data_IF_389853788452
#
_entry.id   IF_389853788452
#
_cell.length_a   1.000
_cell.length_b   1.000
_cell.length_c   1.000
_cell.angle_alpha   90.00
_cell.angle_beta   90.00
_cell.angle_gamma   90.00
#
_symmetry.space_group_name_H-M   'P 1'
#
loop_
_entity.id
_entity.type
_entity.pdbx_description
1 polymer ?
#
# COMPACT_ATOMS: atom_id res chain seq x y z
N UNK A 1 3.09 -44.15 -33.68
CA UNK A 1 3.98 -45.27 -33.97
C UNK A 1 5.30 -45.27 -33.43
N UNK A 2 5.63 -45.79 -32.80
CA UNK A 2 6.95 -46.08 -32.67
C UNK A 2 7.92 -45.08 -31.30
N UNK A 3 7.61 -45.05 -30.31
CA UNK A 3 8.27 -46.10 -29.00
C UNK A 3 9.62 -46.44 -29.10
N UNK A 4 10.40 -46.13 -28.11
CA UNK A 4 11.68 -46.32 -27.19
C UNK A 4 11.90 -45.78 -25.91
N UNK A 5 11.68 -46.13 -24.82
CA UNK A 5 12.23 -47.17 -24.22
C UNK A 5 13.17 -46.49 -23.17
N UNK A 6 12.95 -47.11 -21.47
CA UNK A 6 13.82 -46.66 -20.76
C UNK A 6 14.85 -47.93 -20.36
N UNK A 7 15.69 -48.03 -19.84
CA UNK A 7 16.25 -48.21 -19.00
C UNK A 7 17.59 -48.07 -17.71
N UNK A 8 17.28 -48.81 -16.65
CA UNK A 8 17.69 -48.18 -15.26
C UNK A 8 18.84 -49.33 -14.83
N UNK A 9 19.57 -48.60 -14.14
CA UNK A 9 20.58 -49.31 -12.82
C UNK A 9 21.66 -50.71 -13.52
N UNK A 10 22.13 -50.67 -12.21
CA UNK A 10 22.51 -50.40 -10.79
C UNK A 10 23.51 -50.04 -9.93
N UNK A 11 23.63 -49.99 -8.59
CA UNK A 11 24.17 -49.61 -7.17
C UNK A 11 25.08 -51.02 -7.61
N UNK A 12 25.83 -50.60 -6.11
CA UNK A 12 25.99 -51.26 -4.85
C UNK A 12 27.38 -50.91 -4.46
N UNK A 13 27.51 -50.27 -2.95
CA UNK A 13 28.75 -50.61 -1.95
C UNK A 13 30.06 -50.12 -2.30
N UNK A 14 30.96 -49.98 -1.13
CA UNK A 14 30.85 -49.53 0.39
C UNK A 14 31.78 -49.78 1.39
N UNK A 15 32.90 -48.37 1.41
CA UNK A 15 33.94 -48.95 2.66
C UNK A 15 34.02 -47.56 2.62
N UNK A 16 34.61 -46.43 3.52
CA UNK A 16 35.32 -46.10 4.63
C UNK A 16 36.50 -46.62 4.78
N UNK A 17 37.32 -45.53 4.98
CA UNK A 17 37.76 -44.64 6.22
C UNK A 17 38.98 -43.71 6.40
N UNK A 18 39.13 -42.68 7.37
CA UNK A 18 40.36 -41.54 7.72
C UNK A 18 41.02 -40.96 7.01
N UNK A 19 41.45 -39.92 7.27
CA UNK A 19 41.43 -38.62 7.76
C UNK A 19 42.22 -37.57 8.04
N UNK A 20 42.04 -36.58 7.63
CA UNK A 20 42.55 -35.62 7.97
C UNK A 20 41.54 -33.90 8.44
N UNK A 21 41.65 -33.51 9.56
CA UNK A 21 41.65 -32.68 9.98
C UNK A 21 42.13 -30.93 9.01
N UNK A 22 41.34 -29.56 9.02
CA UNK A 22 40.62 -28.65 9.86
C UNK A 22 40.22 -27.24 9.37
N UNK A 23 39.46 -26.81 9.57
CA UNK A 23 38.83 -25.69 10.70
C UNK A 23 37.70 -25.12 10.56
N UNK A 24 36.87 -25.83 11.37
CA UNK A 24 35.31 -24.83 11.40
C UNK A 24 35.23 -23.88 12.52
N UNK A 25 34.96 -22.57 11.91
CA UNK A 25 34.88 -21.85 12.52
C UNK A 25 33.37 -21.50 12.98
N UNK A 26 33.15 -21.97 14.06
CA UNK A 26 31.44 -21.78 14.60
C UNK A 26 32.14 -20.25 15.55
N UNK A 27 31.49 -19.11 15.07
CA UNK A 27 30.39 -18.09 15.50
C UNK A 27 28.99 -18.26 16.33
N UNK A 28 29.19 -19.02 18.08
CA UNK A 28 27.98 -19.08 18.28
C UNK A 28 27.65 -16.97 18.56
N UNK A 29 26.69 -16.96 18.40
CA UNK A 29 25.71 -15.30 19.48
C UNK A 29 24.74 -15.76 19.92
N UNK A 30 25.67 -15.99 21.36
CA UNK A 30 24.63 -15.98 22.62
C UNK A 30 24.45 -14.36 22.55
N UNK A 31 23.04 -14.37 22.97
CA UNK A 31 22.59 -12.69 23.24
C UNK A 31 23.30 -12.39 24.54
N UNK A 32 23.68 -11.14 24.72
CA UNK A 32 23.37 -10.05 26.07
C UNK A 32 23.35 -8.46 25.39
N UNK A 33 22.92 -7.74 25.94
CA UNK A 33 23.13 -6.20 26.46
C UNK A 33 22.92 -5.82 25.03
N UNK A 34 21.55 -5.21 24.61
CA UNK A 34 21.16 -3.12 25.14
C UNK A 34 22.16 -2.47 25.54
N UNK A 35 22.87 -1.91 24.96
CA UNK A 35 23.60 -0.63 25.77
C UNK A 35 24.45 0.44 24.78
N UNK A 36 24.33 0.16 23.80
CA UNK A 36 25.38 1.26 22.54
C UNK A 36 24.81 2.27 21.60
N UNK A 37 23.79 2.74 22.02
CA UNK A 37 23.55 4.36 21.62
C UNK A 37 24.25 5.21 21.76
N UNK A 38 25.59 5.09 21.09
CA UNK A 38 26.44 5.90 20.86
C UNK A 38 25.43 7.10 19.71
N UNK A 39 25.95 8.23 20.41
CA UNK A 39 25.01 9.70 20.54
C UNK A 39 26.15 10.09 18.85
N UNK A 40 25.56 9.58 17.88
CA UNK A 40 26.25 9.77 16.73
C UNK A 40 26.02 11.06 15.98
N UNK A 41 27.25 11.82 16.09
CA UNK A 41 26.97 13.28 15.47
C UNK A 41 26.06 13.38 14.19
N UNK A 42 25.42 13.99 14.35
CA UNK A 42 24.07 13.82 13.28
C UNK A 42 24.61 14.09 11.65
N UNK A 43 25.87 14.15 11.55
CA UNK A 43 26.43 14.09 10.01
C UNK A 43 26.50 12.36 9.60
N UNK A 44 26.71 11.21 9.67
CA UNK A 44 27.12 10.04 9.01
C UNK A 44 26.06 9.21 9.07
N UNK A 45 25.72 9.37 7.68
CA UNK A 45 24.51 8.16 7.41
C UNK A 45 24.23 6.52 7.94
N UNK A 46 22.87 6.08 8.49
CA UNK A 46 23.48 4.90 8.85
C UNK A 46 23.82 3.51 8.18
N UNK A 47 24.01 3.92 6.75
CA UNK A 47 24.66 2.97 5.81
C UNK A 47 25.71 3.50 5.09
N UNK A 48 26.73 2.91 4.55
CA UNK A 48 27.81 3.33 3.39
C UNK A 48 26.72 4.19 2.38
N UNK A 49 27.15 5.33 2.26
CA UNK A 49 26.95 6.71 1.58
C UNK A 49 27.16 6.44 -0.25
N UNK A 50 26.05 6.51 -0.53
CA UNK A 50 25.74 6.16 -2.10
C UNK A 50 25.84 7.62 -3.05
N UNK A 51 26.80 8.14 -3.85
CA UNK A 51 26.85 9.72 -4.41
C UNK A 51 25.51 9.87 -4.62
N UNK A 52 25.00 10.93 -4.32
CA UNK A 52 23.78 11.48 -5.29
C UNK A 52 23.91 11.91 -6.40
N UNK A 53 22.76 11.20 -7.36
CA UNK A 53 22.95 11.00 -8.43
C UNK A 53 22.92 12.24 -9.24
N UNK A 54 23.67 12.56 -10.49
CA UNK A 54 24.15 13.69 -11.36
C UNK A 54 22.92 14.05 -12.45
N UNK A 55 21.92 14.39 -12.11
CA UNK A 55 20.92 14.80 -13.14
C UNK A 55 20.98 15.99 -14.99
N UNK A 56 20.56 15.72 -15.77
CA UNK A 56 20.45 16.66 -16.49
C UNK A 56 20.03 17.72 -15.93
N UNK A 57 20.23 19.26 -16.03
CA UNK A 57 19.57 20.29 -15.49
C UNK A 57 17.96 20.68 -15.32
N UNK A 58 17.15 20.31 -16.43
CA UNK A 58 16.16 20.29 -16.75
C UNK A 58 15.65 19.05 -15.70
N UNK A 59 15.62 18.18 -15.74
CA UNK A 59 15.64 16.82 -15.07
C UNK A 59 15.75 17.17 -13.99
N UNK A 60 16.99 17.13 -12.89
CA UNK A 60 16.88 18.03 -11.74
C UNK A 60 16.10 19.07 -10.78
N UNK A 61 16.06 20.02 -11.62
CA UNK A 61 14.86 21.14 -11.11
C UNK A 61 13.82 20.63 -11.05
N UNK A 62 13.20 19.47 -12.27
CA UNK A 62 11.74 18.81 -12.32
C UNK A 62 11.47 18.06 -10.39
N UNK A 63 12.71 17.39 -10.46
CA UNK A 63 12.84 16.34 -9.25
C UNK A 63 13.03 16.67 -8.08
N UNK A 64 13.60 18.35 -8.06
CA UNK A 64 13.87 18.36 -6.62
C UNK A 64 12.67 19.16 -6.44
N UNK A 65 11.76 20.11 -7.47
CA UNK A 65 10.48 20.43 -6.84
C UNK A 65 9.74 19.67 -6.65
N UNK A 66 9.18 17.63 -7.05
CA UNK A 66 8.52 17.18 -7.36
C UNK A 66 8.82 16.45 -5.38
N UNK A 67 10.14 16.74 -5.17
CA UNK A 67 11.06 16.32 -3.70
C UNK A 67 10.14 17.38 -2.74
N UNK A 68 10.46 18.69 -2.79
CA UNK A 68 10.17 19.77 -2.14
C UNK A 68 9.11 19.56 -1.86
N UNK A 69 7.75 19.72 -2.58
CA UNK A 69 6.98 19.53 -2.32
C UNK A 69 6.45 18.59 -1.37
N UNK A 70 5.93 17.21 -2.14
CA UNK A 70 5.83 16.21 -1.53
C UNK A 70 7.01 15.73 -0.22
N UNK A 71 7.96 16.04 0.25
CA UNK A 71 8.46 15.95 1.77
C UNK A 71 8.95 17.67 1.79
N UNK A 72 8.11 18.86 2.35
CA UNK A 72 8.35 19.83 2.59
C UNK A 72 9.56 19.37 3.83
N UNK A 73 9.68 18.84 4.72
CA UNK A 73 10.33 18.40 5.68
C UNK A 73 12.00 18.23 5.45
N UNK A 74 12.49 17.66 4.34
CA UNK A 74 13.64 17.32 3.57
C UNK A 74 13.92 18.23 2.56
N UNK A 75 15.63 18.53 2.76
CA UNK A 75 16.05 18.92 2.01
C UNK A 75 15.91 17.97 0.53
N UNK A 76 15.84 18.10 -0.69
CA UNK A 76 15.60 17.53 -1.72
C UNK A 76 16.99 16.46 -1.99
N UNK A 77 18.20 16.90 -1.55
CA UNK A 77 19.39 16.99 -1.41
C UNK A 77 20.08 15.50 -0.41
N UNK A 78 18.96 15.76 0.62
CA UNK A 78 19.34 15.21 1.92
C UNK A 78 18.43 13.70 1.69
N UNK A 79 17.34 13.56 0.87
CA UNK A 79 17.06 12.35 0.44
C UNK A 79 17.22 10.72 0.57
N UNK A 80 18.56 10.78 0.57
CA UNK A 80 19.59 9.80 0.82
C UNK A 80 19.76 9.81 2.42
N UNK A 81 19.83 10.38 3.60
CA UNK A 81 20.22 10.49 4.64
C UNK A 81 20.81 8.98 5.26
N UNK A 82 19.77 8.39 5.02
CA UNK A 82 19.77 7.05 5.95
C UNK A 82 20.42 6.22 4.97
N UNK A 83 21.05 6.44 4.05
CA UNK A 83 21.82 5.56 3.30
C UNK A 83 21.60 4.21 2.74
N UNK A 84 20.37 3.99 2.68
CA UNK A 84 19.49 2.42 1.98
C UNK A 84 19.56 2.48 1.11
N UNK A 85 20.48 3.44 -0.25
CA UNK A 85 21.12 2.95 -1.59
C UNK A 85 22.11 1.95 -1.53
N UNK A 86 22.82 1.99 -0.62
CA UNK A 86 23.89 1.35 0.30
C UNK A 86 23.88 -0.22 0.96
N UNK A 87 22.87 -0.16 0.88
CA UNK A 87 22.32 -1.39 2.20
C UNK A 87 21.99 -2.72 1.19
N UNK A 88 21.90 -3.81 1.52
CA UNK A 88 20.81 -5.01 1.11
C UNK A 88 19.69 -4.91 1.65
N UNK A 89 18.75 -3.45 2.61
CA UNK A 89 17.68 -3.29 2.20
C UNK A 89 16.16 -4.28 1.76
N UNK A 90 16.73 -4.41 0.46
CA UNK A 90 15.60 -5.07 -0.50
C UNK A 90 15.83 -6.75 -0.52
N UNK A 91 17.44 -6.89 -0.19
CA UNK A 91 17.80 -8.54 -0.06
C UNK A 91 17.50 -8.96 1.29
N UNK A 92 16.64 -8.56 2.20
CA UNK A 92 16.34 -8.83 3.53
C UNK A 92 15.54 -10.22 3.48
N UNK A 93 15.92 -11.17 4.07
CA UNK A 93 15.08 -12.66 4.20
C UNK A 93 13.68 -11.66 4.47
N UNK A 94 12.35 -12.94 4.37
CA UNK A 94 11.19 -13.32 4.80
C UNK A 94 10.97 -13.93 5.72
N UNK A 95 10.49 -13.73 6.56
CA UNK A 95 9.47 -14.72 7.25
C UNK A 95 8.80 -15.59 6.46
N UNK A 96 9.04 -16.99 6.42
CA UNK A 96 8.50 -17.93 5.76
C UNK A 96 7.55 -19.10 6.97
N UNK A 97 7.43 -18.37 8.56
CA UNK A 97 6.71 -19.01 9.57
C UNK A 97 5.18 -19.19 9.23
N UNK A 98 5.01 -18.33 8.29
CA UNK A 98 3.64 -18.68 8.18
C UNK A 98 2.97 -17.99 6.38
N UNK A 99 3.44 -18.97 5.56
CA UNK A 99 3.31 -18.33 4.11
C UNK A 99 1.85 -18.48 3.63
N UNK A 100 1.42 -17.48 3.12
CA UNK A 100 0.54 -17.05 2.00
C UNK A 100 0.18 -18.00 0.99
N UNK A 101 -1.02 -18.83 0.92
CA UNK A 101 -1.40 -19.47 -0.02
C UNK A 101 -1.57 -19.53 -1.64
N UNK A 102 -0.42 -19.99 -2.42
CA UNK A 102 -0.42 -19.60 -3.67
C UNK A 102 -1.45 -20.45 -4.53
N UNK A 103 -2.35 -20.05 -5.62
CA UNK A 103 -3.07 -20.70 -5.97
C UNK A 103 -2.49 -20.42 -7.99
N UNK A 104 -2.81 -21.47 -8.36
CA UNK A 104 -2.71 -21.28 -10.33
C UNK A 104 -3.83 -21.06 -10.87
N UNK A 105 -3.78 -19.98 -11.54
CA UNK A 105 -5.22 -19.65 -12.30
C UNK A 105 -6.21 -20.15 -13.01
N UNK A 106 -5.25 -22.26 -13.50
CA UNK A 106 -5.95 -22.71 -14.61
C UNK A 106 -6.40 -23.84 -13.32
N UNK A 107 -6.16 -23.69 -12.05
CA UNK A 107 -6.53 -24.87 -11.08
C UNK A 107 -7.40 -23.80 -10.21
N UNK A 108 -7.80 -22.85 -10.00
CA UNK A 108 -8.53 -22.20 -9.24
C UNK A 108 -9.73 -21.50 -10.28
N UNK A 109 -11.25 -22.79 -10.14
CA UNK A 109 -12.42 -21.77 -10.59
C UNK A 109 -12.52 -20.58 -9.41
N UNK A 110 -13.59 -19.17 -10.17
CA UNK A 110 -14.17 -18.61 -9.82
C UNK A 110 -15.39 -18.93 -8.10
N UNK A 111 -15.59 -20.26 -8.20
CA UNK A 111 -16.61 -21.13 -7.24
C UNK A 111 -15.52 -21.34 -6.35
N UNK A 112 -14.43 -21.74 -6.29
CA UNK A 112 -13.23 -21.93 -5.46
C UNK A 112 -12.75 -20.77 -4.75
N UNK A 113 -12.37 -19.81 -5.66
CA UNK A 113 -11.79 -18.14 -5.25
C UNK A 113 -13.19 -17.72 -4.21
N UNK A 114 -14.75 -18.00 -4.45
CA UNK A 114 -15.55 -16.99 -3.61
C UNK A 114 -15.63 -18.09 -2.06
N UNK A 115 -15.79 -19.80 -2.26
CA UNK A 115 -16.22 -20.50 -1.26
C UNK A 115 -14.97 -20.65 -0.25
N UNK A 116 -13.20 -20.18 -0.98
CA UNK A 116 -12.05 -20.85 0.24
C UNK A 116 -11.55 -19.28 0.46
N UNK A 117 -11.46 -18.48 -0.19
CA UNK A 117 -10.75 -16.95 0.23
C UNK A 117 -11.52 -15.50 0.38
N UNK A 118 -12.38 -15.22 -0.92
CA UNK A 118 -13.18 -14.24 -1.15
C UNK A 118 -14.36 -13.90 0.28
N UNK A 119 -15.21 -15.28 0.13
CA UNK A 119 -16.48 -15.16 1.56
C UNK A 119 -15.88 -15.54 2.93
N UNK A 120 -14.65 -16.61 3.36
CA UNK A 120 -14.03 -16.44 4.74
C UNK A 120 -13.02 -15.32 4.33
N UNK A 121 -12.72 -14.52 3.94
CA UNK A 121 -11.84 -13.02 3.81
C UNK A 121 -10.15 -14.13 3.84
N UNK A 122 -9.94 -14.53 3.24
CA UNK A 122 -8.52 -15.45 3.31
C UNK A 122 -7.90 -14.54 1.99
N UNK A 123 -6.60 -13.92 2.16
CA UNK A 123 -5.76 -13.09 1.39
C UNK A 123 -5.14 -14.74 0.83
N UNK A 124 -5.27 -14.24 -0.51
CA UNK A 124 -4.35 -15.74 -2.02
C UNK A 124 -3.57 -14.86 -2.92
N UNK A 125 -2.19 -15.28 -3.36
CA UNK A 125 -1.78 -15.00 -4.41
C UNK A 125 -2.20 -16.01 -5.51
N UNK A 126 -2.60 -15.63 -6.77
CA UNK A 126 -2.75 -16.04 -7.56
C UNK A 126 -1.72 -16.03 -8.88
N UNK A 127 -1.20 -16.77 -9.27
CA UNK A 127 -0.70 -17.18 -10.59
C UNK A 127 -1.00 -17.22 -12.02
N UNK A 128 -0.44 -16.48 -13.08
CA UNK A 128 -0.44 -16.81 -14.47
C UNK A 128 -1.67 -16.26 -14.86
N UNK A 129 -2.44 -15.42 -14.12
CA UNK A 129 -3.87 -14.17 -14.77
C UNK A 129 -3.68 -13.35 -15.28
N UNK A 130 -2.22 -12.48 -15.78
CA UNK A 130 -2.06 -12.09 -17.40
C UNK A 130 -1.95 -12.73 -18.60
N UNK A 131 -1.04 -14.30 -18.43
CA UNK A 131 -1.06 -14.63 -19.09
C UNK A 131 -2.45 -15.05 -19.74
N UNK A 132 -3.20 -16.48 -18.38
CA UNK A 132 -4.16 -16.51 -19.24
C UNK A 132 -5.39 -16.06 -19.61
N UNK A 133 -5.30 -14.69 -19.53
CA UNK A 133 -6.66 -13.46 -19.57
C UNK A 133 -6.17 -12.92 -21.38
N UNK A 134 -4.79 -13.25 -21.20
CA UNK A 134 -4.01 -12.34 -22.93
C UNK A 134 -4.20 -10.63 -22.50
N UNK A 135 -3.31 -10.32 -21.43
CA UNK A 135 -3.32 -9.03 -21.22
C UNK A 135 -2.05 -8.62 -22.34
N UNK A 136 -2.07 -7.70 -22.57
CA UNK A 136 -1.41 -6.83 -24.08
C UNK A 136 -0.26 -6.41 -22.70
N UNK A 137 -0.63 -5.76 -21.42
CA UNK A 137 0.27 -5.73 -20.50
C UNK A 137 2.07 -6.15 -20.48
N UNK A 138 1.43 -7.92 -20.45
CA UNK A 138 2.49 -8.52 -20.65
C UNK A 138 4.05 -8.33 -21.22
N UNK A 139 3.65 -7.74 -22.51
CA UNK A 139 4.17 -7.62 -23.94
C UNK A 139 4.46 -5.69 -23.62
N UNK A 140 3.81 -5.28 -23.36
CA UNK A 140 3.55 -3.41 -23.31
C UNK A 140 4.43 -3.26 -22.13
N UNK A 141 4.18 -3.35 -21.00
CA UNK A 141 4.57 -2.69 -20.22
C UNK A 141 5.85 -2.80 -19.10
N UNK A 142 6.81 -3.20 -20.19
CA UNK A 142 8.48 -3.05 -19.84
C UNK A 142 8.48 -1.66 -19.57
N UNK A 143 9.62 -1.03 -18.45
CA UNK A 143 9.91 0.03 -18.83
C UNK A 143 10.33 0.96 -19.43
N UNK A 144 10.95 0.26 -20.60
CA UNK A 144 11.24 0.59 -22.01
C UNK A 144 10.54 1.32 -22.67
N UNK A 145 9.36 0.11 -22.72
CA UNK A 145 8.36 0.45 -24.29
C UNK A 145 7.10 1.73 -23.21
N UNK A 146 7.03 1.43 -21.90
CA UNK A 146 6.02 2.36 -21.72
C UNK A 146 6.89 3.97 -21.19
N UNK A 147 8.19 3.63 -21.81
CA UNK A 147 9.26 5.48 -21.18
C UNK A 147 8.83 6.17 -22.90
N UNK A 148 8.34 4.59 -23.84
CA UNK A 148 8.61 5.66 -25.16
C UNK A 148 7.51 6.16 -25.37
N UNK A 149 6.35 5.55 -25.37
CA UNK A 149 4.80 5.68 -25.56
C UNK A 149 4.20 6.50 -24.77
N UNK A 150 4.22 7.01 -23.51
CA UNK A 150 4.33 7.77 -22.78
C UNK A 150 4.65 9.02 -22.07
N UNK A 151 5.81 8.90 -22.77
CA UNK A 151 7.17 10.02 -22.54
C UNK A 151 6.50 11.25 -22.57
N UNK A 152 5.29 11.73 -22.51
CA UNK A 152 4.86 13.40 -22.30
C UNK A 152 3.33 13.14 -21.01
N UNK A 153 3.43 12.12 -21.12
CA UNK A 153 1.96 12.13 -20.06
C UNK A 153 2.65 12.28 -18.33
N UNK A 154 1.30 13.03 -17.91
CA UNK A 154 1.84 13.81 -16.37
C UNK A 154 0.90 12.78 -15.26
N UNK A 155 1.46 11.64 -14.81
CA UNK A 155 1.17 10.49 -14.18
C UNK A 155 1.31 11.66 -12.21
N UNK A 156 0.31 11.28 -11.28
CA UNK A 156 0.54 11.22 -10.25
C UNK A 156 2.11 10.33 -9.73
N UNK A 157 2.47 11.46 -8.74
CA UNK A 157 3.96 10.99 -8.19
C UNK A 157 4.11 11.14 -6.72
N UNK A 158 3.23 12.04 -5.93
CA UNK A 158 3.38 12.29 -4.79
C UNK A 158 2.03 12.68 -4.11
N UNK A 159 2.10 13.30 -3.46
CA UNK A 159 1.00 14.47 -2.80
C UNK A 159 1.78 15.59 -1.95
N UNK A 160 1.30 16.86 -1.84
CA UNK A 160 1.99 17.89 -1.15
C UNK A 160 1.21 17.79 0.17
N UNK A 161 1.46 18.85 0.69
CA UNK A 161 1.44 18.73 2.64
C UNK A 161 -0.10 19.07 3.05
N UNK A 162 -1.27 19.65 1.66
CA UNK A 162 -2.21 20.00 1.28
C UNK A 162 -3.22 18.76 0.86
N UNK A 163 -2.73 17.55 0.71
CA UNK A 163 -3.33 16.56 -0.19
C UNK A 163 -3.28 16.65 -1.85
N UNK A 164 -2.84 18.50 -2.53
CA UNK A 164 -2.98 17.94 -3.88
C UNK A 164 -1.80 17.15 -4.48
N UNK A 165 -2.51 16.74 -5.22
CA UNK A 165 -1.24 15.79 -6.60
C UNK A 165 -0.45 15.82 -7.37
N UNK A 166 0.84 15.51 -6.75
CA UNK A 166 1.94 16.17 -6.86
C UNK A 166 2.00 15.34 -8.55
N UNK A 167 2.21 16.01 -10.07
CA UNK A 167 2.35 14.88 -11.11
C UNK A 167 3.52 15.67 -11.90
N UNK A 168 4.15 14.40 -12.39
CA UNK A 168 5.44 14.25 -13.31
C UNK A 168 5.10 13.89 -14.69
N UNK A 169 6.05 14.85 -15.99
CA UNK A 169 6.28 13.82 -17.06
C UNK A 169 6.68 12.69 -16.86
N UNK A 170 6.51 11.52 -17.62
CA UNK A 170 7.09 9.91 -17.54
C UNK A 170 8.02 10.10 -17.70
N UNK A 171 8.86 10.55 -18.69
CA UNK A 171 9.75 10.58 -19.45
C UNK A 171 11.37 11.15 -18.33
N UNK A 172 10.68 12.22 -17.45
CA UNK A 172 11.25 12.63 -16.49
C UNK A 172 10.94 11.97 -15.00
N UNK A 173 10.52 11.18 -14.72
CA UNK A 173 10.25 9.99 -13.47
C UNK A 173 10.84 8.60 -13.90
N UNK A 174 11.27 8.51 -14.96
CA UNK A 174 11.87 7.11 -16.41
C UNK A 174 13.31 7.23 -16.07
N UNK A 175 13.63 8.65 -15.50
CA UNK A 175 15.24 9.64 -15.52
C UNK A 175 15.79 8.97 -13.93
N UNK A 176 14.61 9.88 -13.27
CA UNK A 176 14.43 9.67 -11.84
C UNK A 176 14.57 7.99 -11.34
N UNK A 177 13.86 7.25 -11.81
CA UNK A 177 13.53 6.05 -11.49
C UNK A 177 14.98 4.91 -11.66
N UNK A 178 15.53 5.73 -12.92
CA UNK A 178 17.07 4.84 -13.84
C UNK A 178 18.09 5.18 -12.58
N UNK A 179 18.11 6.43 -11.62
CA UNK A 179 19.35 7.45 -11.18
C UNK A 179 19.48 6.90 -9.56
N UNK A 180 18.26 7.50 -8.95
CA UNK A 180 17.72 8.00 -7.56
C UNK A 180 18.55 7.12 -6.58
N UNK A 181 19.00 7.30 -5.62
CA UNK A 181 19.82 6.77 -4.34
C UNK A 181 18.87 7.31 -2.89
N UNK A 182 17.67 7.60 -3.23
CA UNK A 182 16.66 7.95 -1.91
C UNK A 182 16.22 6.66 -1.70
N UNK A 183 16.13 6.93 -0.01
CA UNK A 183 16.00 6.28 0.62
C UNK A 183 14.32 5.73 0.74
N UNK A 184 13.41 7.09 0.75
CA UNK A 184 11.94 6.11 0.17
C UNK A 184 11.69 7.25 -1.48
N UNK A 185 11.75 6.69 -2.47
CA UNK A 185 12.13 7.89 -3.62
C UNK A 185 10.28 7.33 -4.16
N UNK A 186 10.53 9.32 -4.89
CA UNK A 186 9.24 9.08 -5.56
C UNK A 186 8.05 8.38 -5.63
N UNK A 187 7.21 7.70 -5.95
CA UNK A 187 6.26 6.47 -6.46
C UNK A 187 5.01 7.09 -7.10
N UNK A 188 5.05 6.79 -8.81
CA UNK A 188 3.93 6.70 -9.55
C UNK A 188 2.95 5.64 -8.83
N UNK A 189 1.84 6.68 -8.43
CA UNK A 189 0.57 5.64 -8.16
C UNK A 189 -0.63 6.93 -8.69
N UNK A 190 -1.21 6.56 -9.96
CA UNK A 190 -1.85 7.64 -10.42
C UNK A 190 -3.36 6.96 -11.11
N UNK A 191 -4.07 7.35 -9.97
CA UNK A 191 -5.94 7.13 -10.38
C UNK A 191 -6.61 7.66 -11.43
N UNK A 192 -5.84 8.15 -12.29
CA UNK A 192 -6.86 8.98 -13.24
C UNK A 192 -6.27 8.92 -14.52
N UNK A 193 -5.42 8.00 -14.70
CA UNK A 193 -5.25 7.21 -15.98
C UNK A 193 -6.30 6.67 -17.08
N UNK A 194 -7.22 6.54 -16.62
CA UNK A 194 -8.43 6.32 -17.35
C UNK A 194 -9.24 7.55 -17.83
N UNK A 195 -8.91 8.89 -17.10
CA UNK A 195 -9.72 9.99 -17.83
C UNK A 195 -8.95 10.77 -18.62
N UNK A 196 -7.54 10.40 -18.77
CA UNK A 196 -6.82 11.46 -19.85
C UNK A 196 -7.06 10.69 -21.56
N UNK A 197 -6.70 10.83 -22.12
CA UNK A 197 -6.78 10.45 -23.93
C UNK A 197 -5.54 9.58 -24.22
N UNK A 198 -4.58 10.32 -23.42
CA UNK A 198 -2.75 10.10 -23.81
C UNK A 198 -2.60 8.77 -22.47
N UNK A 199 -3.18 8.46 -21.68
CA UNK A 199 -3.29 7.28 -21.05
C UNK A 199 -4.07 6.19 -21.27
N UNK A 200 -5.10 6.37 -21.48
CA UNK A 200 -6.10 5.38 -21.79
C UNK A 200 -5.97 4.45 -22.31
N UNK A 201 -5.19 4.48 -23.49
CA UNK A 201 -4.43 3.08 -23.92
C UNK A 201 -4.02 2.24 -23.04
N UNK A 202 -3.67 2.46 -21.76
CA UNK A 202 -3.04 1.35 -20.52
C UNK A 202 -4.43 1.18 -20.16
N UNK A 203 -5.67 1.33 -20.55
CA UNK A 203 -6.89 0.21 -20.17
C UNK A 203 -7.04 -1.09 -21.66
N UNK A 204 -6.63 -0.74 -22.76
CA UNK A 204 -6.45 -1.90 -23.33
C UNK A 204 -5.40 -2.93 -23.07
N UNK A 205 -4.50 -3.19 -22.11
CA UNK A 205 -3.45 -3.68 -22.50
C UNK A 205 -4.07 -4.55 -20.87
N UNK A 206 -4.55 -4.49 -20.24
CA UNK A 206 -5.16 -5.19 -19.37
C UNK A 206 -6.89 -5.51 -18.62
N UNK A 207 -7.09 -6.30 -18.53
CA UNK A 207 -9.01 -7.16 -17.80
C UNK A 207 -9.02 -6.98 -16.39
N UNK A 208 -9.98 -6.49 -15.52
CA UNK A 208 -10.18 -7.08 -14.43
C UNK A 208 -10.30 -8.84 -14.46
N UNK A 209 -9.39 -9.51 -13.46
CA UNK A 209 -9.72 -10.24 -13.49
C UNK A 209 -11.00 -11.42 -13.83
N UNK A 210 -10.94 -12.68 -13.54
CA UNK A 210 -12.22 -13.47 -13.82
C UNK A 210 -12.71 -13.63 -12.01
N UNK A 211 -11.79 -13.61 -11.09
CA UNK A 211 -11.82 -13.33 -9.60
C UNK A 211 -12.77 -12.48 -9.49
N UNK A 212 -12.63 -11.37 -9.96
CA UNK A 212 -13.76 -9.73 -9.25
C UNK A 212 -14.71 -9.33 -10.20
N UNK A 213 -15.57 -10.11 -10.54
CA UNK A 213 -16.78 -9.70 -11.62
C UNK A 213 -17.68 -8.21 -11.30
N UNK A 214 -17.28 -8.48 -9.90
CA UNK A 214 -18.55 -7.58 -9.08
C UNK A 214 -17.78 -6.42 -9.12
N UNK A 215 -18.18 -4.93 -9.33
CA UNK A 215 -18.09 -3.40 -8.65
C UNK A 215 -19.20 -2.86 -8.89
N UNK A 216 -19.53 -3.17 -7.01
CA UNK A 216 -21.36 -2.52 -6.62
C UNK A 216 -20.90 -0.65 -6.72
N UNK A 217 -19.94 -0.27 -7.00
CA UNK A 217 -19.80 0.97 -7.04
C UNK A 217 -19.64 1.93 -8.08
N UNK A 218 -19.37 0.85 -8.94
CA UNK A 218 -19.97 1.43 -10.38
C UNK A 218 -21.30 1.94 -10.76
N UNK A 219 -22.53 1.27 -9.64
CA UNK A 219 -23.68 1.86 -9.32
C UNK A 219 -24.21 3.43 -9.26
N UNK A 220 -23.16 3.83 -8.24
CA UNK A 220 -22.98 5.12 -8.41
C UNK A 220 -22.99 6.24 -9.07
N UNK A 221 -22.21 5.43 -10.27
CA UNK A 221 -21.67 6.52 -11.37
C UNK A 221 -20.12 7.05 -11.31
N UNK A 222 -19.50 7.29 -12.54
CA UNK A 222 -17.52 7.34 -12.66
C UNK A 222 -17.41 8.63 -11.67
N UNK A 223 -18.61 9.31 -11.71
CA UNK A 223 -18.68 11.05 -11.14
C UNK A 223 -18.02 10.93 -9.95
N UNK A 224 -19.07 9.99 -8.87
CA UNK A 224 -19.49 10.40 -7.52
C UNK A 224 -18.96 8.84 -7.35
N UNK A 225 -17.97 8.13 -7.13
CA UNK A 225 -17.45 6.57 -6.55
C UNK A 225 -16.19 7.14 -6.48
N UNK A 226 -15.83 6.82 -5.55
CA UNK A 226 -14.14 7.16 -4.88
C UNK A 226 -13.43 6.22 -6.20
N UNK A 227 -12.20 7.56 -6.20
CA UNK A 227 -11.32 6.56 -7.10
C UNK A 227 -10.87 4.86 -6.48
N UNK A 228 -10.33 4.00 -7.46
CA UNK A 228 -10.42 2.70 -7.24
C UNK A 228 -9.92 2.26 -8.13
N UNK A 229 -9.15 2.58 -9.18
CA UNK A 229 -7.93 1.60 -9.60
C UNK A 229 -6.83 2.61 -10.04
N UNK A 230 -5.28 2.21 -9.71
CA UNK A 230 -4.27 2.56 -10.04
C UNK A 230 -3.50 2.18 -10.83
N UNK A 231 -2.41 2.49 -11.74
CA UNK A 231 -1.51 2.41 -12.29
C UNK A 231 -0.02 2.66 -11.74
N UNK A 232 0.59 1.75 -10.77
CA UNK A 232 2.07 2.07 -10.19
C UNK A 232 3.11 1.61 -10.95
N UNK A 233 3.92 2.32 -10.90
CA UNK A 233 5.59 2.57 -11.42
C UNK A 233 6.12 3.22 -10.09
N UNK A 234 7.10 2.04 -9.46
CA UNK A 234 7.69 2.69 -8.28
C UNK A 234 9.19 2.13 -8.51
N UNK A 235 10.11 2.65 -8.39
CA UNK A 235 11.86 2.41 -8.69
C UNK A 235 11.45 1.92 -6.78
N UNK A 236 12.61 0.46 -7.25
CA UNK A 236 13.40 -0.10 -5.70
C UNK A 236 13.74 1.03 -4.42
N UNK A 237 12.83 0.40 -3.81
CA UNK A 237 12.90 0.77 -1.81
C UNK A 237 11.36 1.81 -2.28
N UNK A 238 11.16 2.14 -2.68
CA UNK A 238 9.53 3.09 -2.86
C UNK A 238 8.54 1.79 -1.92
N UNK A 239 7.18 2.21 -1.44
CA UNK A 239 6.50 1.46 -1.15
C UNK A 239 5.40 2.11 -0.86
N UNK A 240 4.21 1.22 0.14
CA UNK A 240 3.34 1.55 0.42
C UNK A 240 3.39 1.01 2.31
N UNK A 241 3.16 2.11 3.32
CA UNK A 241 3.19 1.88 4.95
C UNK A 241 1.71 1.07 4.76
N UNK A 242 2.01 0.64 6.45
CA UNK A 242 1.18 -0.23 6.83
C UNK A 242 -0.41 0.47 6.97
N UNK A 243 -1.28 0.20 5.97
CA UNK A 243 -2.63 0.54 6.07
C UNK A 243 -3.90 -0.13 5.61
N UNK A 244 -5.30 0.03 5.59
CA UNK A 244 -6.14 -0.65 5.46
C UNK A 244 -6.98 0.29 4.12
N UNK A 245 -7.15 -0.66 3.70
CA UNK A 245 -8.04 -0.20 2.45
C UNK A 245 -9.61 0.81 2.63
N UNK A 246 -9.79 1.56 1.87
CA UNK A 246 -10.97 2.63 2.21
C UNK A 246 -11.99 1.84 2.34
N UNK A 247 -13.01 2.31 2.92
CA UNK A 247 -14.46 2.14 2.78
C UNK A 247 -14.47 0.36 3.45
N UNK A 248 -13.47 -0.24 3.80
CA UNK A 248 -13.70 -2.11 3.79
C UNK A 248 -13.98 -2.40 2.70
N UNK A 249 -13.68 -1.89 1.56
CA UNK A 249 -13.22 -2.69 0.37
C UNK A 249 -12.20 -3.69 0.34
N UNK A 250 -12.29 -4.40 -0.44
CA UNK A 250 -11.22 -5.49 -0.74
C UNK A 250 -10.66 -5.14 -2.03
N UNK A 251 -8.79 -5.66 -2.57
CA UNK A 251 -8.51 -5.02 -3.14
C UNK A 251 -7.81 -6.45 -4.24
N UNK A 252 -7.28 -6.28 -5.43
CA UNK A 252 -6.58 -7.41 -6.27
C UNK A 252 -5.14 -6.12 -6.66
N UNK A 253 -4.00 -6.59 -6.57
CA UNK A 253 -2.85 -6.23 -7.37
C UNK A 253 -2.00 -6.76 -8.40
N UNK A 254 -1.81 -6.46 -9.39
CA UNK A 254 -1.27 -7.65 -10.42
C UNK A 254 0.09 -6.96 -10.72
N UNK A 255 1.04 -7.24 -10.60
CA UNK A 255 2.32 -7.45 -10.42
C UNK A 255 2.70 -7.80 -12.09
N UNK A 256 3.60 -6.67 -13.07
CA UNK A 256 3.81 -6.98 -14.61
C UNK A 256 5.20 -7.16 -14.76
N UNK A 257 6.14 -6.11 -14.02
CA UNK A 257 7.74 -5.66 -13.70
C UNK A 257 7.96 -5.62 -12.37
N UNK A 258 9.10 -6.52 -11.86
CA UNK A 258 9.69 -6.76 -11.00
C UNK A 258 9.51 -7.48 -9.18
N UNK A 259 9.62 -6.96 -8.50
CA UNK A 259 9.21 -7.95 -7.19
C UNK A 259 8.76 -6.90 -6.21
N UNK A 260 7.83 -7.24 -5.19
CA UNK A 260 6.94 -6.62 -3.98
C UNK A 260 7.02 -7.69 -3.18
N UNK A 261 7.88 -6.91 -2.03
CA UNK A 261 7.76 -7.72 -0.79
C UNK A 261 6.44 -6.95 0.11
N UNK A 262 5.63 -8.06 0.44
CA UNK A 262 4.16 -8.03 1.55
C UNK A 262 4.33 -8.16 2.81
N UNK A 263 3.64 -7.51 3.92
CA UNK A 263 3.13 -8.12 4.62
C UNK A 263 1.92 -7.95 5.11
N UNK A 264 1.26 -8.75 5.50
CA UNK A 264 -0.46 -8.92 6.10
C UNK A 264 -0.69 -9.10 7.72
N UNK A 265 -1.25 -8.26 8.04
CA UNK A 265 -2.04 -8.48 9.25
C UNK A 265 -3.57 -8.83 9.56
N UNK A 266 -3.99 -9.89 10.24
CA UNK A 266 -5.25 -10.55 10.44
C UNK A 266 -6.00 -9.22 10.60
N UNK A 267 -7.69 -9.04 10.31
CA UNK A 267 -8.28 -7.76 10.95
C UNK A 267 -8.76 -7.89 11.90
N UNK A 268 -9.25 -9.27 12.99
CA UNK A 268 -8.93 -9.12 14.24
C UNK A 268 -8.27 -8.40 15.07
N UNK A 269 -6.75 -8.19 15.02
CA UNK A 269 -5.68 -7.48 15.72
C UNK A 269 -5.75 -5.78 15.67
N UNK A 270 -5.66 -5.67 17.11
CA UNK A 270 -5.63 -3.89 17.37
C UNK A 270 -5.09 -3.00 16.85
N UNK A 271 -5.51 -2.25 16.64
CA UNK A 271 -4.76 -1.20 15.59
C UNK A 271 -3.67 -0.71 16.53
N UNK A 272 -3.70 -0.80 17.80
CA UNK A 272 -2.60 -0.52 18.32
C UNK A 272 -1.78 -1.50 18.39
N UNK A 273 -1.57 -2.35 18.23
CA UNK A 273 -0.43 -3.58 18.17
C UNK A 273 -0.27 -3.28 16.70
N UNK A 274 -0.87 -3.60 15.69
CA UNK A 274 -0.44 -3.48 14.42
C UNK A 274 -0.02 -2.39 13.97
N UNK A 275 -0.41 -1.22 14.56
CA UNK A 275 0.78 0.01 13.79
C UNK A 275 2.11 0.32 15.04
N UNK A 276 2.39 -0.30 15.65
CA UNK A 276 3.73 -0.93 16.60
C UNK A 276 4.19 0.96 17.20
N UNK A 277 3.12 1.61 17.62
CA UNK A 277 3.34 3.30 17.74
C UNK A 277 4.57 2.89 19.42
N UNK A 278 4.18 2.21 19.91
CA UNK A 278 5.19 2.35 21.60
C UNK A 278 6.50 1.49 20.80
N UNK A 279 6.85 1.13 19.96
CA UNK A 279 8.25 0.55 19.45
C UNK A 279 8.94 1.73 18.24
N UNK A 280 8.03 2.51 17.94
CA UNK A 280 8.80 3.79 17.46
C UNK A 280 9.93 4.35 18.06
N UNK A 281 11.45 4.40 17.74
CA UNK A 281 12.64 5.25 18.54
C UNK A 281 12.73 6.82 17.77
N UNK A 282 12.77 7.84 18.64
CA UNK A 282 13.06 8.68 18.45
C UNK A 282 13.14 9.51 16.88
N UNK A 283 13.56 10.13 16.33
CA UNK A 283 12.56 10.90 15.36
C UNK A 283 13.18 10.07 14.06
N UNK A 284 12.34 8.92 13.56
CA UNK A 284 12.54 7.79 12.62
C UNK A 284 11.11 7.96 11.79
N UNK A 285 11.70 7.81 10.17
CA UNK A 285 11.27 8.57 9.52
C UNK A 285 9.93 7.18 9.72
N UNK A 286 8.57 7.86 8.86
CA UNK A 286 7.05 6.36 8.78
C UNK A 286 7.14 6.08 7.66
N UNK A 287 8.12 5.86 6.60
CA UNK A 287 8.04 5.81 5.14
C UNK A 287 8.05 3.96 5.35
N UNK A 288 8.06 3.71 3.80
CA UNK A 288 7.45 1.67 4.02
C UNK A 288 8.68 1.44 4.14
N UNK A 289 10.32 1.81 3.73
CA UNK A 289 11.34 1.47 4.09
C UNK A 289 11.50 0.92 5.62
N UNK A 290 11.59 2.11 5.92
CA UNK A 290 11.37 2.46 7.60
C UNK A 290 10.62 0.89 8.59
N UNK A 291 9.74 0.93 7.62
CA UNK A 291 8.30 0.04 8.20
C UNK A 291 9.07 -1.42 8.25
N UNK A 292 9.41 -1.86 7.12
CA UNK A 292 9.99 -3.28 6.86
C UNK A 292 11.54 -3.33 7.72
N UNK A 293 12.16 -2.10 7.71
CA UNK A 293 13.64 -2.01 8.47
C UNK A 293 13.83 -2.19 9.48
N UNK A 294 12.65 -1.75 10.21
CA UNK A 294 12.91 -0.92 11.76
C UNK A 294 11.56 -1.76 12.65
N UNK A 295 10.11 -0.76 12.17
CA UNK A 295 9.24 -1.19 13.00
C UNK A 295 8.86 -2.62 13.01
N UNK A 296 8.83 -3.55 11.79
CA UNK A 296 8.34 -5.01 11.79
C UNK A 296 9.17 -5.52 12.30
N UNK A 297 10.01 -5.55 12.19
CA UNK A 297 11.42 -6.69 12.95
C UNK A 297 11.32 -6.56 15.11
N UNK A 298 11.25 -5.12 15.10
CA UNK A 298 11.18 -5.05 16.13
C UNK A 298 9.46 -5.07 16.71
N UNK A 299 8.08 -5.37 15.51
CA UNK A 299 6.67 -5.77 16.26
C UNK A 299 6.95 -7.39 16.82
N UNK A 300 7.79 -7.95 15.37
CA UNK A 300 8.08 -9.34 15.49
C UNK A 300 8.76 -9.63 16.98
N UNK A 301 10.05 -9.54 17.34
CA UNK A 301 10.70 -9.71 18.69
C UNK A 301 9.54 -9.03 20.07
N UNK A 302 8.70 -7.82 19.88
CA UNK A 302 7.88 -7.81 21.32
C UNK A 302 6.52 -8.30 20.93
N UNK A 303 6.25 -9.22 20.09
CA UNK A 303 4.99 -10.21 20.30
C UNK A 303 5.17 -11.47 20.03
N UNK A 304 4.54 -12.84 20.08
CA UNK A 304 4.39 -13.78 19.86
C UNK A 304 3.96 -13.82 18.08
N UNK A 305 4.53 -15.05 17.47
CA UNK A 305 4.32 -15.25 16.16
C UNK A 305 2.82 -15.43 15.84
N UNK A 306 1.97 -15.96 16.87
CA UNK A 306 0.76 -17.11 17.23
C UNK A 306 0.14 -15.47 17.38
N UNK A 307 0.49 -14.60 18.17
CA UNK A 307 -0.09 -13.34 18.39
C UNK A 307 -0.85 -12.48 16.60
N UNK A 308 0.46 -12.03 16.75
CA UNK A 308 0.41 -11.30 15.33
C UNK A 308 -0.42 -12.03 14.17
N UNK A 309 0.17 -13.67 13.88
CA UNK A 309 -0.59 -14.17 12.67
C UNK A 309 0.07 -13.45 11.38
N UNK A 310 1.04 -12.55 11.05
CA UNK A 310 1.62 -12.01 9.97
C UNK A 310 1.80 -12.93 9.25
N UNK A 311 1.53 -12.75 7.88
CA UNK A 311 1.82 -13.43 6.88
C UNK A 311 2.69 -12.51 5.98
N UNK A 312 4.05 -12.79 5.44
CA UNK A 312 5.06 -12.19 4.77
C UNK A 312 5.38 -13.08 3.62
N UNK A 313 5.42 -12.34 2.73
CA UNK A 313 5.80 -13.25 1.09
C UNK A 313 5.90 -12.32 0.46
N UNK A 314 6.83 -12.51 -0.93
CA UNK A 314 7.18 -11.86 -2.29
C UNK A 314 6.46 -12.35 -3.44
N UNK A 315 5.46 -10.99 -3.83
CA UNK A 315 5.19 -11.14 -5.04
C UNK A 315 5.95 -10.97 -6.27
N UNK A 316 5.74 -11.82 -7.48
CA UNK A 316 6.48 -11.74 -8.32
C UNK A 316 5.70 -11.55 -9.60
N UNK A 317 5.88 -11.30 -11.03
CA UNK A 317 5.71 -11.18 -12.08
C UNK A 317 4.55 -11.57 -12.73
N UNK A 318 3.69 -11.61 -12.98
CA UNK A 318 2.45 -12.62 -13.46
C UNK A 318 1.57 -12.69 -12.25
N UNK A 319 2.12 -12.98 -11.09
CA UNK A 319 1.44 -12.86 -9.54
C UNK A 319 -0.05 -12.04 -9.25
N UNK A 320 -1.22 -11.90 -9.23
CA UNK A 320 -2.16 -11.35 -8.54
C UNK A 320 -2.64 -12.11 -7.40
N UNK A 321 -2.19 -10.69 -6.04
CA UNK A 321 -2.82 -10.93 -5.13
C UNK A 321 -4.00 -10.42 -4.34
N UNK A 322 -4.69 -11.42 -4.02
CA UNK A 322 -6.07 -10.79 -3.76
C UNK A 322 -6.10 -10.44 -2.16
N UNK A 323 -6.15 -9.17 -1.43
CA UNK A 323 -6.09 -8.52 -0.46
C UNK A 323 -8.02 -8.60 0.30
N UNK A 324 -8.55 -8.99 0.51
CA UNK A 324 -9.50 -9.06 1.63
C UNK A 324 -9.92 -7.67 2.74
N UNK A 325 -11.01 -7.16 2.71
CA UNK A 325 -10.94 -6.19 3.30
C UNK A 325 -11.15 -6.26 4.57
N UNK A 326 -10.38 -5.00 5.69
CA UNK A 326 -9.88 -5.07 6.70
C UNK A 326 -8.67 -5.91 6.88
N UNK A 327 -7.92 -6.63 6.16
CA UNK A 327 -6.88 -6.98 6.57
C UNK A 327 -5.74 -5.36 6.22
N UNK A 328 -4.65 -5.55 7.52
CA UNK A 328 -3.45 -4.14 7.53
C UNK A 328 -2.61 -4.85 6.68
N UNK A 329 -2.16 -3.72 5.85
CA UNK A 329 -0.95 -4.56 4.84
C UNK A 329 0.04 -3.44 4.63
N UNK A 330 1.13 -3.97 4.44
CA UNK A 330 2.24 -2.66 3.69
C UNK A 330 3.07 -3.34 2.59
N UNK A 331 3.58 -2.51 2.05
CA UNK A 331 3.99 -2.84 0.69
C UNK A 331 5.56 -2.35 0.21
N UNK A 332 6.61 -2.85 -0.12
CA UNK A 332 7.42 -2.31 -0.39
C UNK A 332 8.13 -2.94 -1.77
N UNK A 333 9.09 -2.42 -2.58
CA UNK A 333 9.12 -2.49 -3.92
C UNK A 333 10.58 -2.82 -4.04
N UNK A 334 11.71 -4.09 -3.94
CA UNK A 334 12.43 -5.01 -4.04
C UNK A 334 13.10 -4.28 -4.92
N UNK A 335 12.26 -4.38 -5.64
CA UNK A 335 12.93 -3.93 -7.83
C UNK A 335 12.00 -2.62 -8.20
N UNK A 336 12.60 -2.10 -9.12
CA UNK A 336 11.46 -1.10 -9.69
C UNK A 336 10.44 -2.24 -10.28
N UNK A 337 9.23 -1.97 -10.37
CA UNK A 337 7.51 -2.45 -11.17
C UNK A 337 7.13 -1.25 -11.41
N UNK A 338 6.24 -2.45 -11.87
CA UNK A 338 5.49 -2.08 -12.60
C UNK A 338 3.89 -2.81 -12.41
N UNK A 339 2.51 -2.42 -11.78
CA UNK A 339 1.42 -2.87 -11.41
C UNK A 339 0.35 -1.95 -11.83
N UNK A 340 -0.98 -2.82 -11.44
CA UNK A 340 -2.12 -2.59 -11.40
C UNK A 340 -2.83 -3.07 -10.52
N UNK A 341 -3.52 -2.32 -9.89
CA UNK A 341 -4.27 -2.50 -8.54
C UNK A 341 -6.18 -1.52 -8.73
N UNK A 342 -6.88 -2.76 -8.08
CA UNK A 342 -8.23 -1.80 -8.06
C UNK A 342 -8.93 -2.47 -6.83
N UNK A 343 -9.52 -1.15 -5.98
CA UNK A 343 -10.27 -1.59 -4.92
C UNK A 343 -11.86 -1.96 -5.41
N UNK A 344 -12.08 -3.11 -4.76
CA UNK A 344 -13.49 -3.49 -5.45
C UNK A 344 -14.98 -3.91 -4.40
N UNK A 345 -16.01 -3.57 -4.33
CA UNK A 345 -16.89 -4.28 -3.69
C UNK A 345 -18.01 -5.40 -4.75
N UNK A 346 -18.14 -6.75 -3.74
CA UNK A 346 -18.94 -7.48 -4.18
C UNK A 346 -19.92 -7.48 -3.38
N UNK A 347 -20.80 -8.37 -3.71
CA UNK A 347 -22.19 -9.18 -2.51
C UNK A 347 -21.29 -9.58 -1.28
N UNK A 348 -19.75 -10.08 -1.39
CA UNK A 348 -19.41 -10.53 -0.45
C UNK A 348 -18.83 -9.99 0.88
N UNK A 349 -18.29 -8.47 0.42
CA UNK A 349 -18.19 -7.34 1.17
C UNK A 349 -18.42 -7.12 1.56
N UNK A 350 -19.89 -6.36 0.78
CA UNK A 350 -21.02 -5.82 0.59
C UNK A 350 -21.32 -5.26 2.12
N UNK A 351 -21.78 -6.30 3.27
CA UNK A 351 -21.82 -6.14 4.67
C UNK A 351 -21.08 -5.21 5.27
N UNK A 352 -19.41 -5.53 5.01
CA UNK A 352 -18.57 -4.37 5.77
C UNK A 352 -18.51 -2.83 5.10
N UNK A 353 -18.59 -3.03 3.71
CA UNK A 353 -18.23 -1.19 2.82
C UNK A 353 -19.52 -0.70 2.67
N UNK A 354 -21.41 -1.12 2.81
CA UNK A 354 -22.08 -0.87 3.24
C UNK A 354 -21.96 -0.03 5.07
N UNK A 355 -21.42 -0.16 5.90
CA UNK A 355 -21.60 0.35 7.47
C UNK A 355 -20.35 1.25 7.04
N UNK A 356 -19.14 0.94 6.23
CA UNK A 356 -18.54 2.12 6.16
C UNK A 356 -18.81 3.28 5.45
N UNK A 357 -19.69 3.13 4.18
CA UNK A 357 -19.66 4.01 3.33
C UNK A 357 -21.15 4.76 3.99
N UNK A 358 -22.04 4.32 4.35
CA UNK A 358 -23.20 4.76 5.22
C UNK A 358 -22.64 6.27 5.84
N UNK A 359 -21.39 5.64 6.70
CA UNK A 359 -21.05 6.28 8.10
C UNK A 359 -20.42 7.46 7.24
N UNK A 360 -19.43 7.14 6.27
CA UNK A 360 -18.05 7.92 6.00
C UNK A 360 -18.43 8.86 4.80
N UNK A 361 -19.71 8.31 4.10
CA UNK A 361 -19.84 9.25 2.47
C UNK A 361 -21.65 9.19 2.26
N UNK A 362 -21.78 9.93 3.54
CA UNK A 362 -23.50 9.87 3.69
C UNK A 362 -24.62 10.02 2.63
N UNK A 363 -24.01 10.77 1.81
CA UNK A 363 -24.67 11.59 0.54
C UNK A 363 -24.43 10.26 -0.56
N UNK A 364 -23.48 9.66 -0.34
CA UNK A 364 -23.28 8.73 -1.59
C UNK A 364 -23.88 7.13 -1.37
N UNK A 365 -23.80 7.03 -0.19
CA UNK A 365 -24.58 6.09 0.12
C UNK A 365 -26.16 6.15 0.10
N UNK A 366 -26.91 7.39 0.27
CA UNK A 366 -28.26 7.36 -0.37
C UNK A 366 -28.51 6.87 -1.35
N UNK A 367 -27.53 7.86 -2.12
CA UNK A 367 -27.81 7.20 -4.05
C UNK A 367 -27.57 6.18 -4.10
N UNK A 368 -26.61 5.34 -3.59
CA UNK A 368 -25.91 3.87 -3.19
C UNK A 368 -27.15 2.86 -3.08
N UNK A 369 -27.96 3.30 -2.04
CA UNK A 369 -29.18 2.55 -1.44
C UNK A 369 -30.47 2.44 -2.21
N UNK A 370 -30.72 3.94 -3.00
CA UNK A 370 -31.41 4.08 -4.29
C UNK A 370 -31.24 3.37 -5.84
N UNK A 371 -29.89 2.72 -5.94
CA UNK A 371 -29.45 2.44 -7.40
C UNK A 371 -29.76 0.63 -6.77
N UNK A 372 -29.40 0.39 -5.23
CA UNK A 372 -29.36 -1.00 -5.17
C UNK A 372 -31.36 -1.68 -4.63
N UNK A 373 -32.19 -0.42 -4.82
CA UNK A 373 -33.19 -0.56 -4.92
C UNK A 373 -33.37 -1.66 -6.16
N UNK A 374 -33.89 -0.64 -6.87
CA UNK A 374 -34.00 -0.95 -8.53
C UNK A 374 -32.87 -2.03 -9.34
N UNK A 375 -31.59 -1.95 -9.04
CA UNK A 375 -30.87 -3.10 -9.63
C UNK A 375 -30.57 -4.12 -8.82
N UNK A 376 -30.22 -4.58 -7.58
CA UNK A 376 -30.41 -5.76 -6.69
C UNK A 376 -30.85 -5.32 -5.53
N UNK A 377 -32.45 -5.60 -5.05
CA UNK A 377 -33.01 -5.57 -4.33
C UNK A 377 -32.68 -6.22 -3.30
N UNK A 378 -31.97 -7.38 -3.48
CA UNK A 378 -31.85 -8.21 -1.85
C UNK A 378 -30.69 -7.37 -1.16
N UNK A 379 -29.76 -6.87 -1.76
CA UNK A 379 -28.75 -5.98 -1.20
C UNK A 379 -29.13 -4.49 -0.52
N UNK A 380 -30.46 -4.31 -1.43
CA UNK A 380 -31.47 -3.19 -0.65
C UNK A 380 -31.56 -3.81 0.44
N UNK A 381 -31.84 -4.65 0.35
CA UNK A 381 -33.34 -5.07 1.97
C UNK A 381 -31.98 -5.23 2.79
N UNK A 382 -30.81 -5.93 2.82
CA UNK A 382 -29.63 -6.26 3.43
C UNK A 382 -29.28 -5.02 3.76
N UNK A 383 -29.08 -3.74 3.11
CA UNK A 383 -28.41 -2.47 3.34
C UNK A 383 -29.71 -1.75 4.49
N UNK A 384 -30.85 -2.07 4.34
CA UNK A 384 -32.02 -1.59 4.96
C UNK A 384 -32.08 -2.48 6.33
N UNK A 385 -31.95 -3.42 6.61
CA UNK A 385 -32.17 -4.18 7.86
C UNK A 385 -30.54 -4.06 8.67
N UNK A 386 -29.55 -3.80 7.69
CA UNK A 386 -28.16 -3.18 8.71
C UNK A 386 -28.26 -1.70 9.37
N UNK A 387 -29.47 -1.27 8.66
CA UNK A 387 -29.54 -0.02 9.00
C UNK A 387 -30.33 -0.36 10.48
N UNK A 388 -31.64 -0.54 10.37
CA UNK A 388 -32.84 -1.05 11.54
C UNK A 388 -31.95 -1.65 12.75
N UNK A 389 -30.87 -2.31 11.88
CA UNK A 389 -30.52 -3.36 13.37
C UNK A 389 -29.16 -2.49 14.41
N UNK A 390 -28.59 -1.55 13.44
CA UNK A 390 -27.82 -0.91 13.84
C UNK A 390 -28.00 0.64 14.36
N UNK A 391 -29.33 0.59 14.52
CA UNK A 391 -30.68 1.88 14.73
C UNK A 391 -29.93 3.61 13.85
N UNK A 392 -29.33 3.17 12.70
CA UNK A 392 -28.52 3.93 11.54
C UNK A 392 -29.94 4.79 11.09
N UNK A 393 -29.85 6.17 11.27
CA UNK A 393 -30.58 6.91 10.31
C UNK A 393 -29.58 7.57 9.07
N UNK A 394 -30.43 7.11 7.80
CA UNK A 394 -29.49 7.72 6.48
C UNK A 394 -30.05 9.02 6.57
N UNK A 395 -28.80 9.49 5.80
CA UNK A 395 -28.54 11.06 5.62
C UNK A 395 -29.85 11.91 4.96
N UNK A 396 -30.76 12.63 5.39
CA UNK A 396 -31.57 13.57 4.71
C UNK A 396 -31.04 15.08 4.49
N UNK A 397 -31.36 16.03 3.46
CA UNK A 397 -30.71 17.35 3.58
C UNK A 397 -31.90 18.17 4.46
N UNK A 398 -33.17 17.70 4.70
CA UNK A 398 -33.86 18.56 5.71
C UNK A 398 -33.63 18.92 7.10
N UNK A 399 -33.36 17.97 7.91
CA UNK A 399 -32.35 17.52 9.33
C UNK A 399 -31.09 18.14 8.85
N UNK A 400 -30.52 18.66 8.04
CA UNK A 400 -29.19 19.24 8.23
C UNK A 400 -29.36 20.80 8.39
N UNK A 401 -30.03 21.55 7.71
CA UNK A 401 -31.18 22.93 8.26
C UNK A 401 -31.25 23.06 9.06
N UNK A 402 -31.46 22.26 10.14
CA UNK A 402 -32.34 22.68 11.36
C UNK A 402 -31.15 22.75 12.39
N UNK A 403 -29.91 22.06 11.55
CA UNK A 403 -28.72 22.36 12.97
C UNK A 403 -28.07 22.89 12.48
N UNK A 404 -28.09 24.10 11.70
CA UNK A 404 -27.16 25.38 11.67
C UNK A 404 -28.28 26.74 11.67
N UNK A 405 -29.74 26.48 12.06
CA UNK A 405 -30.68 27.33 12.49
C UNK A 405 -30.90 27.74 13.95
N UNK A 406 -30.11 26.96 15.19
CA UNK A 406 -30.35 27.18 16.14
C UNK A 406 -29.03 28.05 16.98
N UNK A 407 -28.07 28.83 16.56
CA UNK A 407 -27.47 29.84 17.09
C UNK A 407 -28.36 30.90 17.25
N UNK A 408 -28.71 31.57 17.44
CA UNK A 408 -28.92 33.09 17.34
C UNK A 408 -30.45 33.91 18.40
N UNK A 409 -30.36 33.59 19.26
CA UNK A 409 -30.75 34.48 20.79
C UNK A 409 -29.92 34.77 21.99
N UNK A 410 -29.06 34.99 21.91
CA UNK A 410 -28.45 36.09 23.65
C UNK A 410 -28.24 37.11 23.25
N UNK A 411 -29.23 38.39 23.22
CA UNK A 411 -29.21 39.69 23.18
C UNK A 411 -28.00 39.82 24.68
N UNK A 412 -26.88 40.89 24.22
CA UNK A 412 -26.45 41.45 25.10
C UNK A 412 -26.64 43.12 24.80
N UNK A 413 -27.09 43.39 26.13
CA UNK A 413 -26.83 45.11 26.05
C UNK A 413 -26.54 45.30 26.88
N UNK A 414 -25.30 46.36 27.30
CA UNK A 414 -24.57 47.25 28.29
C UNK A 414 -23.41 46.89 28.82
N UNK A 415 -22.56 47.10 29.70
CA UNK A 415 -21.87 48.39 29.72
C UNK A 415 -20.41 48.06 29.99
N UNK A 416 -19.38 49.12 29.20
CA UNK A 416 -18.28 50.12 29.61
C UNK A 416 -17.60 49.59 31.09
N UNK A 417 -16.13 49.20 31.42
CA UNK A 417 -15.70 49.94 31.92
C UNK A 417 -14.43 48.61 32.09
N UNK A 418 -13.30 49.70 31.90
CA UNK A 418 -11.84 49.72 31.85
C UNK A 418 -11.63 48.85 33.40
N UNK A 419 -10.67 48.37 33.56
CA UNK A 419 -9.35 48.49 34.73
C UNK A 419 -8.51 47.36 34.27
N UNK A 420 -7.52 47.28 34.28
CA UNK A 420 -6.25 46.98 34.42
C UNK A 420 -5.56 45.70 35.13
N UNK A 421 -4.41 44.85 34.76
CA UNK A 421 -3.44 44.43 35.80
C UNK A 421 -3.66 42.77 35.86
N UNK A 422 -3.33 41.85 34.94
CA UNK A 422 -2.06 41.38 35.23
C UNK A 422 -1.45 40.25 34.80
N UNK A 423 0.03 39.92 34.40
CA UNK A 423 0.89 39.10 33.78
C UNK A 423 0.87 38.06 33.96
N UNK A 424 1.10 36.92 33.14
CA UNK A 424 1.15 35.42 33.49
C UNK A 424 0.85 34.66 31.95
N UNK A 425 2.49 34.22 32.00
CA UNK A 425 2.67 33.42 31.14
C UNK A 425 2.93 31.85 31.41
N UNK A 426 2.01 31.55 29.79
CA UNK A 426 1.99 30.04 29.90
C UNK A 426 2.04 29.48 28.58
N UNK A 427 3.44 28.64 28.53
CA UNK A 427 4.32 28.29 27.33
C UNK A 427 2.72 27.62 26.27
N UNK A 428 3.30 26.92 25.08
CA UNK A 428 2.65 26.74 23.94
C UNK A 428 3.50 25.72 23.62
N UNK A 429 2.68 24.21 23.62
CA UNK A 429 3.49 23.05 23.24
C UNK A 429 2.31 22.90 22.33
N UNK A 430 2.49 22.98 21.44
CA UNK A 430 1.90 22.44 20.05
C UNK A 430 2.27 21.51 19.43
N UNK A 431 1.68 20.45 19.73
CA UNK A 431 1.99 18.57 19.26
C UNK A 431 1.15 18.79 17.93
N UNK A 432 1.71 18.96 16.36
CA UNK A 432 0.54 18.90 15.24
C UNK A 432 0.53 17.32 15.17
N UNK A 433 -0.38 16.85 14.96
CA UNK A 433 -0.91 15.64 14.70
C UNK A 433 -0.29 15.38 13.20
N UNK A 434 0.56 15.12 12.47
CA UNK A 434 0.34 14.58 11.36
C UNK A 434 0.08 14.06 10.80
N UNK A 435 -1.13 14.45 9.56
CA UNK A 435 -2.34 12.95 9.06
C UNK A 435 -1.11 11.74 7.61
N UNK A 436 -0.93 10.72 8.27
CA UNK A 436 -0.35 9.42 7.44
C UNK A 436 -0.58 10.07 5.64
N UNK A 437 0.42 10.06 5.53
CA UNK A 437 0.29 10.41 3.52
C UNK A 437 0.38 8.77 2.84
N UNK A 438 -1.36 8.50 2.26
CA UNK A 438 -0.90 7.86 1.66
C UNK A 438 -0.47 7.75 0.11
N UNK A 439 0.60 7.33 -0.05
CA UNK A 439 1.42 7.80 -1.62
C UNK A 439 0.42 7.16 -2.93
#
# INVERSE_FOLDING_TARGET
>A
MKSKKFQRSPSVTSSSSSSSSSSSSSSSSSDSDDSTYHNSSANTPRFPPVPAPTYPPKVQRVVYNAKKKHRSDIDPEAWNREGFAGSDVCELPLDESNPIRREHCSELSVKRFIDEYERPAVPVVIDGVPEADGWGAVHNWSLKQLRKDYKRVELKCGEDDNGRSIRMKFKYFMKYLKLQTDDSPLYIFDSTFDDSKDTKPLLEDYKVPKYFPEDLFSMVGEDRRPPYRWFLVGPKRSGTTLHLDPLGTSAWNTLIVGRKRWVLFPPHLDKRLVNGKKHVRGDEDDEAVNYFMDLLPRLKRASPPEELGCVEFMQYPGETVFIPGGWWHAVFNVDDTVAVTQNFCSSQNFPAVWRKTRSGRKRMAVKWLRKLESRNPELAALATEFNQKDKYVMYSKERSSHKSSSSSSHKRKKQHRDDEVEMGEKSSHHSGKKKKKCC
#
